data_IF_520495193346
#
_entry.id   IF_520495193346
#
_cell.length_a   1.000
_cell.length_b   1.000
_cell.length_c   1.000
_cell.angle_alpha   90.00
_cell.angle_beta   90.00
_cell.angle_gamma   90.00
#
_symmetry.space_group_name_H-M   'P 1'
#
loop_
_entity.id
_entity.type
_entity.pdbx_description
1 polymer ?
#
# COMPACT_ATOMS: atom_id res chain seq x y z
N UNK A 1 -2.52 -11.71 11.03
CA UNK A 1 -4.23 -11.76 11.20
C UNK A 1 -4.78 -13.16 9.62
N UNK A 2 -4.11 -12.65 8.76
CA UNK A 2 -4.59 -13.63 7.62
C UNK A 2 -3.54 -14.58 7.14
N UNK A 3 -2.61 -14.71 7.73
CA UNK A 3 -2.08 -16.21 8.09
C UNK A 3 -2.83 -16.82 8.60
N UNK A 4 -3.00 -16.75 9.91
CA UNK A 4 -4.22 -17.69 11.02
C UNK A 4 -5.53 -18.12 10.55
N UNK A 5 -5.88 -16.91 9.87
CA UNK A 5 -7.05 -17.37 8.85
C UNK A 5 -6.94 -18.69 7.83
N UNK A 6 -6.14 -18.01 7.10
CA UNK A 6 -5.50 -19.53 6.30
C UNK A 6 -5.50 -20.82 7.06
N UNK A 7 -4.39 -20.39 8.25
CA UNK A 7 -4.44 -21.84 8.62
C UNK A 7 -5.53 -22.62 9.57
N UNK A 8 -6.46 -21.91 9.98
CA UNK A 8 -7.91 -22.40 10.40
C UNK A 8 -8.82 -22.91 9.20
N UNK A 9 -8.63 -22.21 8.41
CA UNK A 9 -9.38 -22.76 7.07
C UNK A 9 -8.98 -23.96 6.30
N UNK A 10 -7.59 -24.82 6.49
CA UNK A 10 -6.92 -25.25 5.87
C UNK A 10 -7.11 -26.70 7.03
N UNK A 11 -6.71 -26.24 8.51
CA UNK A 11 -7.35 -27.66 9.32
C UNK A 11 -8.37 -27.75 9.34
N UNK A 12 -9.57 -26.99 9.05
CA UNK A 12 -10.85 -27.12 9.21
C UNK A 12 -11.15 -28.12 7.93
N UNK A 13 -10.89 -27.86 6.57
CA UNK A 13 -10.60 -28.49 5.25
C UNK A 13 -10.42 -29.59 5.84
N UNK A 14 -8.97 -30.12 6.14
CA UNK A 14 -8.40 -31.42 6.57
C UNK A 14 -8.97 -32.10 7.56
N UNK A 15 -9.85 -31.89 8.51
CA UNK A 15 -10.76 -32.63 9.17
C UNK A 15 -11.67 -33.10 8.80
N UNK A 16 -12.51 -32.16 8.02
CA UNK A 16 -13.77 -32.60 6.88
C UNK A 16 -13.01 -33.89 6.07
N UNK A 17 -12.08 -33.74 6.16
CA UNK A 17 -11.51 -34.88 4.58
C UNK A 17 -11.01 -35.48 5.76
N UNK A 18 -11.30 -35.90 6.82
CA UNK A 18 -11.37 -37.28 7.52
C UNK A 18 -9.38 -37.54 7.41
N UNK A 19 -8.67 -36.61 7.34
CA UNK A 19 -7.03 -36.53 7.32
C UNK A 19 -6.31 -36.50 8.47
N UNK A 20 -5.86 -37.34 8.58
CA UNK A 20 -4.47 -36.79 10.01
C UNK A 20 -3.56 -35.96 9.76
N UNK A 21 -3.02 -34.77 10.56
CA UNK A 21 -1.58 -34.62 9.92
C UNK A 21 -0.15 -34.94 9.67
N UNK A 22 -0.53 -36.28 10.35
CA UNK A 22 0.84 -37.46 9.72
C UNK A 22 0.51 -37.70 8.34
N UNK A 23 -0.72 -38.20 8.15
CA UNK A 23 -1.07 -38.81 6.73
C UNK A 23 -1.43 -37.61 5.56
N UNK A 24 -1.56 -36.45 5.78
CA UNK A 24 -1.11 -34.85 4.94
C UNK A 24 0.24 -35.00 4.85
N UNK A 25 1.01 -34.57 5.47
CA UNK A 25 2.60 -34.91 5.54
C UNK A 25 3.26 -35.99 4.42
N UNK A 26 3.03 -37.18 5.19
CA UNK A 26 2.88 -38.40 4.19
C UNK A 26 3.17 -37.99 2.21
N UNK A 27 1.63 -37.70 2.28
CA UNK A 27 1.13 -37.29 0.66
C UNK A 27 2.00 -36.79 0.31
N UNK A 28 2.07 -34.89 0.54
CA UNK A 28 2.95 -33.91 -0.05
C UNK A 28 4.13 -34.25 -0.14
N UNK A 29 4.94 -35.36 1.01
CA UNK A 29 6.03 -35.40 0.62
C UNK A 29 6.65 -36.69 -0.95
N UNK A 30 5.12 -37.67 -0.88
CA UNK A 30 5.19 -38.46 -2.12
C UNK A 30 5.42 -37.25 -3.21
N UNK A 31 4.51 -35.88 -2.96
CA UNK A 31 4.57 -35.03 -4.60
C UNK A 31 6.01 -34.27 -4.59
N UNK A 32 7.05 -34.74 -3.60
CA UNK A 32 7.99 -33.80 -3.45
C UNK A 32 8.29 -32.70 -2.50
N UNK A 33 7.02 -32.64 -2.06
CA UNK A 33 6.84 -31.08 -1.67
C UNK A 33 7.42 -31.52 0.05
N UNK A 34 8.42 -30.56 0.52
CA UNK A 34 9.39 -30.54 2.38
C UNK A 34 8.20 -29.64 3.14
N UNK A 35 7.65 -30.93 3.35
CA UNK A 35 6.89 -30.72 4.69
C UNK A 35 6.67 -31.61 5.53
N UNK A 36 6.60 -31.76 7.00
CA UNK A 36 6.11 -32.55 8.17
C UNK A 36 4.60 -32.70 8.91
N UNK A 37 4.46 -33.11 9.93
CA UNK A 37 3.18 -32.80 11.26
C UNK A 37 3.11 -31.57 11.78
N UNK A 38 4.69 -31.38 12.22
CA UNK A 38 4.76 -30.19 13.00
C UNK A 38 4.85 -28.50 12.20
N UNK A 39 5.38 -28.96 10.86
CA UNK A 39 4.98 -27.91 10.16
C UNK A 39 3.49 -27.67 9.75
N UNK A 40 3.01 -28.31 9.36
CA UNK A 40 1.33 -28.24 9.06
C UNK A 40 0.62 -27.99 10.22
N UNK A 41 0.77 -28.59 11.33
CA UNK A 41 0.72 -28.04 12.50
C UNK A 41 0.55 -26.14 12.70
N UNK A 42 1.48 -25.95 12.64
CA UNK A 42 2.43 -24.53 13.10
C UNK A 42 1.55 -23.78 11.83
N UNK A 43 1.07 -24.15 10.60
CA UNK A 43 0.25 -23.32 9.45
C UNK A 43 -0.75 -23.05 10.14
N UNK A 44 -1.36 -24.45 10.56
CA UNK A 44 -2.66 -24.91 10.90
C UNK A 44 -3.01 -23.38 12.28
N UNK A 45 -2.11 -23.65 12.99
CA UNK A 45 -2.23 -23.07 14.28
C UNK A 45 -1.74 -20.89 13.69
N UNK A 46 -1.91 -20.69 12.52
CA UNK A 46 -1.19 -19.45 12.32
C UNK A 46 0.41 -18.90 13.00
N UNK A 47 1.12 -20.03 13.43
CA UNK A 47 2.36 -19.85 14.18
C UNK A 47 3.18 -19.85 12.89
N UNK A 48 3.42 -19.73 11.53
CA UNK A 48 4.11 -19.67 10.70
C UNK A 48 3.73 -18.35 9.81
N UNK A 49 4.97 -17.24 9.74
CA UNK A 49 4.88 -15.88 9.13
C UNK A 49 5.05 -16.15 7.82
N UNK A 50 4.96 -17.32 7.07
CA UNK A 50 5.11 -17.43 5.67
C UNK A 50 4.83 -18.91 5.44
N UNK A 51 3.71 -19.40 3.55
CA UNK A 51 3.29 -20.47 3.51
C UNK A 51 3.77 -20.34 2.17
N UNK A 52 4.42 -22.08 1.73
CA UNK A 52 4.26 -22.26 0.52
C UNK A 52 3.23 -22.41 -0.54
N UNK A 53 3.39 -21.93 -1.52
CA UNK A 53 1.98 -21.51 -2.45
C UNK A 53 1.53 -22.78 -3.20
N UNK A 54 3.04 -23.68 -3.03
CA UNK A 54 2.83 -24.49 -3.99
C UNK A 54 2.04 -26.13 -2.64
N UNK A 55 2.71 -25.65 -1.55
CA UNK A 55 2.23 -26.20 -0.19
C UNK A 55 0.83 -26.28 0.01
N UNK A 56 0.32 -25.12 -0.08
CA UNK A 56 -1.26 -24.83 -0.01
C UNK A 56 -1.75 -25.70 -1.08
N UNK A 57 -1.25 -25.01 -2.75
CA UNK A 57 -2.06 -25.69 -3.93
C UNK A 57 -2.32 -27.65 -3.78
N UNK A 58 -1.30 -27.89 -3.27
CA UNK A 58 -1.37 -29.05 -2.69
C UNK A 58 -2.81 -29.81 -1.67
N UNK A 59 -2.21 -29.08 -0.56
CA UNK A 59 -3.24 -28.95 0.64
C UNK A 59 -4.55 -29.09 0.25
N UNK A 60 -5.21 -27.79 -0.81
CA UNK A 60 -5.83 -27.76 -0.81
C UNK A 60 -6.94 -28.80 -2.26
N UNK A 61 -5.90 -29.60 -2.79
CA UNK A 61 -6.41 -30.53 -4.04
C UNK A 61 -6.47 -32.04 -2.86
N UNK A 62 -6.07 -32.18 -2.16
CA UNK A 62 -6.02 -33.34 -1.32
C UNK A 62 -7.38 -33.48 -0.53
N UNK A 63 -7.47 -31.76 -0.17
CA UNK A 63 -8.45 -31.86 0.79
C UNK A 63 -10.16 -31.52 0.09
N UNK A 64 -10.00 -31.91 -1.34
CA UNK A 64 -10.94 -31.64 -2.64
C UNK A 64 -11.81 -30.30 -1.98
N UNK A 65 -11.11 -29.13 -1.52
CA UNK A 65 -11.53 -27.70 -1.36
C UNK A 65 -12.45 -27.36 -3.11
N UNK A 66 -13.44 -27.06 -2.96
CA UNK A 66 -14.11 -26.47 -3.87
C UNK A 66 -13.61 -25.19 -4.38
N UNK A 67 -14.04 -24.39 -5.74
CA UNK A 67 -12.92 -24.04 -6.40
C UNK A 67 -13.36 -22.40 -5.98
N UNK A 68 -14.47 -22.42 -5.33
CA UNK A 68 -14.46 -21.01 -4.50
C UNK A 68 -13.72 -21.06 -2.98
N UNK A 69 -13.65 -22.27 -2.43
CA UNK A 69 -12.89 -22.42 -1.01
C UNK A 69 -11.21 -21.93 -1.64
N UNK A 70 -11.33 -22.83 -2.75
CA UNK A 70 -9.34 -22.83 -3.26
C UNK A 70 -9.21 -20.97 -3.63
N UNK A 71 -10.13 -20.53 -4.65
CA UNK A 71 -9.75 -19.34 -4.81
C UNK A 71 -9.72 -17.49 -3.41
N UNK A 72 -10.52 -18.62 -2.76
CA UNK A 72 -10.58 -17.49 -1.79
C UNK A 72 -8.98 -17.91 -0.70
N UNK A 73 -8.59 -18.75 -0.49
CA UNK A 73 -7.51 -19.48 0.46
C UNK A 73 -6.07 -19.20 -0.80
N UNK A 74 -6.39 -19.67 -1.83
CA UNK A 74 -5.18 -19.32 -2.51
C UNK A 74 -5.19 -16.91 -2.90
N UNK A 75 -6.08 -16.56 -3.09
CA UNK A 75 -5.85 -15.00 -2.71
C UNK A 75 -5.47 -14.48 -1.82
N UNK A 76 -5.27 -15.11 -0.35
CA UNK A 76 -4.18 -14.86 1.28
C UNK A 76 -2.53 -15.52 0.53
N UNK A 77 -2.81 -16.36 -0.51
CA UNK A 77 -1.37 -16.24 -0.12
C UNK A 77 -0.40 -15.31 -1.24
N UNK A 78 -0.10 -14.05 -0.66
CA UNK A 78 0.93 -13.38 -1.57
C UNK A 78 1.62 -14.00 -2.35
N UNK A 79 1.88 -13.13 -3.77
CA UNK A 79 3.06 -13.63 -4.68
C UNK A 79 3.96 -14.05 -4.19
N UNK A 80 4.84 -14.62 -4.57
CA UNK A 80 6.13 -15.24 -4.14
C UNK A 80 7.03 -14.00 -4.10
N UNK A 81 7.57 -13.51 -3.08
CA UNK A 81 8.17 -12.27 -2.88
C UNK A 81 9.30 -12.03 -2.88
N UNK A 82 10.19 -13.64 -3.48
CA UNK A 82 11.51 -13.34 -4.47
C UNK A 82 11.31 -13.54 -5.64
N UNK A 83 10.44 -13.41 -6.32
CA UNK A 83 9.93 -13.14 -7.70
C UNK A 83 9.47 -11.71 -8.22
N UNK A 84 8.56 -11.19 -7.11
CA UNK A 84 8.51 -9.37 -7.00
C UNK A 84 9.50 -9.06 -6.74
N UNK A 85 10.36 -9.14 -5.30
CA UNK A 85 11.35 -8.62 -5.21
C UNK A 85 12.76 -8.10 -6.56
N UNK A 86 13.02 -9.67 -6.91
CA UNK A 86 13.81 -9.60 -8.42
C UNK A 86 13.21 -8.51 -9.24
N UNK A 87 12.05 -8.02 -9.60
CA UNK A 87 11.46 -7.56 -10.61
C UNK A 87 11.55 -6.16 -9.93
N UNK A 88 12.13 -6.01 -9.16
CA UNK A 88 12.25 -4.10 -8.38
C UNK A 88 13.03 -3.78 -9.09
N UNK A 89 13.25 -2.16 -9.33
CA UNK A 89 14.03 -1.63 -9.84
C UNK A 89 15.44 -1.47 -8.97
N UNK A 90 16.71 -1.57 -9.66
CA UNK A 90 17.96 -1.39 -8.85
C UNK A 90 18.01 -0.65 -7.81
N UNK A 91 17.66 0.59 -7.27
CA UNK A 91 17.14 1.44 -6.17
C UNK A 91 16.83 0.52 -4.92
N UNK A 92 15.55 0.05 -5.70
CA UNK A 92 14.77 -0.52 -4.37
C UNK A 92 15.16 -2.46 -3.90
N UNK A 93 15.96 -2.67 -5.19
CA UNK A 93 16.82 -4.19 -4.74
C UNK A 93 17.35 -3.75 -3.88
N UNK A 94 18.49 -2.36 -3.82
CA UNK A 94 19.27 -2.38 -3.01
C UNK A 94 18.81 -2.54 -1.41
N UNK A 95 18.04 -1.58 -1.41
CA UNK A 95 17.45 -1.22 -0.15
C UNK A 95 16.30 -2.60 0.74
N UNK A 96 16.36 -3.66 -0.55
CA UNK A 96 15.00 -4.45 -0.21
C UNK A 96 15.08 -4.92 1.20
N UNK A 97 16.26 -5.70 2.24
CA UNK A 97 15.65 -5.74 3.22
C UNK A 97 15.77 -5.28 4.36
N UNK A 98 15.82 -3.71 4.12
CA UNK A 98 15.29 -2.43 5.11
C UNK A 98 13.86 -2.01 4.85
N UNK A 99 13.71 -1.82 3.75
CA UNK A 99 12.09 -1.98 3.02
C UNK A 99 11.05 -2.81 3.61
N UNK A 100 11.64 -4.07 3.40
CA UNK A 100 10.87 -5.46 3.74
C UNK A 100 10.77 -5.63 4.90
N UNK A 101 11.63 -5.15 5.83
CA UNK A 101 11.82 -5.28 7.42
C UNK A 101 10.50 -3.97 7.73
N UNK A 102 10.64 -2.90 7.23
CA UNK A 102 9.85 -1.68 7.17
C UNK A 102 8.27 -2.06 7.02
N UNK A 103 7.84 -3.22 6.43
CA UNK A 103 6.95 -3.91 5.72
C UNK A 103 6.38 -3.34 4.41
N UNK A 104 6.81 -1.97 3.89
CA UNK A 104 7.04 -1.10 2.62
C UNK A 104 7.31 -1.82 1.44
N UNK A 105 7.81 -2.72 1.60
CA UNK A 105 8.54 -3.34 -0.01
C UNK A 105 6.72 -4.18 -0.94
N UNK A 106 5.79 -4.39 -0.36
CA UNK A 106 4.71 -5.07 -0.35
C UNK A 106 3.73 -3.52 -1.11
N UNK A 107 3.66 -2.68 -0.29
CA UNK A 107 3.24 -1.54 -0.49
C UNK A 107 4.23 -1.00 -2.33
N UNK A 108 4.68 -1.16 -2.77
CA UNK A 108 6.15 -0.61 -3.35
C UNK A 108 5.98 -1.22 -4.35
N UNK A 109 5.39 -2.83 -4.41
CA UNK A 109 5.16 -3.50 -5.60
C UNK A 109 3.71 -3.83 -5.70
N UNK A 110 2.91 -3.16 -5.08
CA UNK A 110 1.14 -2.87 -5.13
C UNK A 110 1.10 -1.59 -6.09
N UNK A 111 1.65 -0.65 -6.16
CA UNK A 111 2.05 0.52 -6.10
C UNK A 111 2.14 0.59 -7.77
N UNK A 112 3.54 -0.11 -8.24
CA UNK A 112 4.27 -0.47 -9.51
C UNK A 112 3.37 -0.86 -10.55
N UNK A 113 2.32 -2.15 -10.07
CA UNK A 113 1.44 -2.52 -10.67
C UNK A 113 -0.04 -1.89 -10.85
N UNK A 114 -0.42 -0.95 -10.01
CA UNK A 114 -1.69 -0.30 -10.43
C UNK A 114 -1.55 0.79 -11.49
N UNK A 115 -3.31 0.89 -12.03
CA UNK A 115 -3.38 1.83 -12.97
C UNK A 115 -4.00 3.16 -12.62
N UNK A 116 -4.60 3.29 -11.59
CA UNK A 116 -4.90 3.77 -10.43
C UNK A 116 -4.49 4.42 -8.75
N UNK A 117 -4.36 5.34 -8.68
CA UNK A 117 -4.43 5.71 -7.29
C UNK A 117 -5.34 7.21 -6.89
N UNK A 118 -5.60 6.54 -5.73
CA UNK A 118 -6.59 7.56 -5.29
C UNK A 118 -5.95 7.64 -4.03
N UNK A 119 -4.97 8.86 -3.73
CA UNK A 119 -4.58 9.01 -2.15
C UNK A 119 -5.50 10.26 -1.63
N UNK A 120 -5.74 9.80 -0.20
CA UNK A 120 -6.14 11.16 0.93
C UNK A 120 -5.17 11.20 1.73
N UNK A 121 -4.62 12.41 2.05
CA UNK A 121 -3.71 12.73 2.98
C UNK A 121 -4.36 13.99 4.30
N UNK A 122 -3.98 13.89 4.83
CA UNK A 122 -4.83 14.71 6.10
C UNK A 122 -3.33 15.37 6.84
N UNK A 123 -2.58 14.97 7.65
CA UNK A 123 -1.49 15.65 7.62
C UNK A 123 0.00 15.77 6.81
N UNK A 124 0.02 15.63 5.87
CA UNK A 124 1.15 15.92 5.18
C UNK A 124 0.89 15.56 3.51
N UNK A 125 1.63 16.02 2.96
CA UNK A 125 1.29 16.13 1.25
C UNK A 125 1.86 14.42 0.71
N UNK A 126 0.73 14.22 0.02
CA UNK A 126 1.05 12.66 -0.17
C UNK A 126 2.36 11.89 -1.24
N UNK A 127 3.40 11.21 -0.75
CA UNK A 127 4.65 10.40 -0.75
C UNK A 127 4.90 11.15 -2.55
N UNK A 128 4.36 10.48 -3.25
CA UNK A 128 4.09 10.97 -4.74
C UNK A 128 4.37 12.17 -4.79
N UNK A 129 4.30 13.08 -4.00
CA UNK A 129 4.03 14.70 -4.97
C UNK A 129 4.49 15.32 -3.46
N UNK A 130 6.04 14.46 -3.06
CA UNK A 130 6.72 15.73 -2.09
C UNK A 130 8.30 15.76 -3.16
N UNK A 131 8.55 16.63 -2.53
CA UNK A 131 9.87 17.27 -2.85
C UNK A 131 10.96 16.98 -1.99
N UNK A 132 12.06 16.90 -2.75
CA UNK A 132 13.61 16.05 -1.65
C UNK A 132 13.33 16.31 -0.56
N UNK A 133 13.15 17.96 -0.16
CA UNK A 133 13.66 18.34 1.47
C UNK A 133 12.10 18.03 2.07
N UNK A 134 11.48 18.30 1.70
CA UNK A 134 9.84 17.77 2.35
C UNK A 134 9.99 16.71 2.75
N UNK A 135 10.19 15.55 1.55
CA UNK A 135 10.24 14.29 2.36
C UNK A 135 11.57 14.03 3.62
N UNK A 136 12.42 14.26 3.24
CA UNK A 136 13.36 14.68 4.35
C UNK A 136 12.88 15.41 5.87
N UNK A 137 12.51 15.82 6.07
CA UNK A 137 11.58 16.30 7.05
C UNK A 137 10.51 15.64 7.63
N UNK A 138 9.68 15.34 6.65
CA UNK A 138 8.43 14.50 7.63
C UNK A 138 9.48 12.88 7.29
N UNK A 139 10.18 12.58 6.73
CA UNK A 139 10.58 10.67 6.88
C UNK A 139 11.37 11.25 8.66
N UNK A 140 12.09 11.86 8.99
CA UNK A 140 13.02 12.60 9.81
C UNK A 140 12.32 12.69 10.97
N UNK A 141 10.86 12.97 11.13
CA UNK A 141 9.82 13.46 12.15
C UNK A 141 9.47 12.51 12.33
N UNK A 142 8.86 11.32 11.40
CA UNK A 142 7.69 10.50 11.52
C UNK A 142 8.79 8.99 12.20
N UNK A 143 10.58 9.23 11.90
CA UNK A 143 11.09 8.20 12.12
C UNK A 143 12.42 8.68 12.81
N UNK A 144 12.23 9.28 13.77
CA UNK A 144 13.72 9.55 14.13
C UNK A 144 14.24 8.45 15.56
N UNK A 145 14.06 7.79 15.27
CA UNK A 145 14.76 6.06 15.74
C UNK A 145 15.40 5.69 14.68
N UNK A 146 15.45 6.15 13.10
CA UNK A 146 16.31 5.93 11.93
C UNK A 146 17.39 6.54 11.91
N UNK A 147 18.96 6.27 11.62
CA UNK A 147 20.02 6.02 11.12
C UNK A 147 19.88 7.03 9.95
N UNK A 148 20.62 8.35 9.75
CA UNK A 148 20.90 9.28 8.89
C UNK A 148 21.11 8.66 7.45
N UNK A 149 21.85 7.48 7.50
CA UNK A 149 21.92 6.63 6.19
C UNK A 149 20.63 6.22 5.21
N UNK A 150 19.74 5.97 6.56
CA UNK A 150 18.20 5.03 6.53
C UNK A 150 17.20 6.04 6.37
N UNK A 151 17.50 7.08 6.76
CA UNK A 151 16.76 8.62 5.57
C UNK A 151 16.55 8.62 4.91
N UNK A 152 17.98 8.75 4.12
CA UNK A 152 18.59 9.19 3.06
C UNK A 152 18.00 7.96 1.97
N UNK A 153 18.11 6.88 2.21
CA UNK A 153 17.40 5.75 1.90
C UNK A 153 16.04 5.70 1.04
N UNK A 154 15.10 5.80 2.17
CA UNK A 154 13.78 6.49 1.79
C UNK A 154 13.56 7.36 1.30
N UNK A 155 14.22 8.69 1.43
CA UNK A 155 14.49 9.62 0.46
C UNK A 155 14.31 9.27 -1.10
N UNK A 156 15.82 8.36 -0.90
CA UNK A 156 15.58 8.25 -2.55
C UNK A 156 14.58 7.49 -2.88
N UNK A 157 14.48 6.27 -2.03
CA UNK A 157 13.10 5.43 -2.56
C UNK A 157 11.82 6.30 -2.89
N UNK A 158 11.68 7.30 -2.33
CA UNK A 158 10.19 8.39 -2.54
C UNK A 158 10.75 8.97 -3.98
N UNK A 159 11.94 9.65 -3.76
CA UNK A 159 11.94 10.34 -5.15
C UNK A 159 11.62 9.54 -6.27
N UNK A 160 12.54 8.06 -6.45
CA UNK A 160 12.05 7.20 -7.45
C UNK A 160 10.82 7.13 -7.53
N UNK A 161 9.84 6.54 -6.67
CA UNK A 161 8.77 6.68 -6.69
C UNK A 161 7.50 7.98 -7.32
N UNK A 162 8.35 9.42 -7.58
CA UNK A 162 7.81 10.19 -8.15
C UNK A 162 8.17 10.31 -9.71
N UNK A 163 9.15 10.16 -9.81
CA UNK A 163 10.33 9.83 -10.80
C UNK A 163 8.83 8.72 -11.99
N UNK A 164 8.71 7.41 -11.48
CA UNK A 164 8.48 6.66 -11.91
C UNK A 164 6.19 7.19 -12.30
N UNK A 165 6.05 7.92 -11.45
CA UNK A 165 4.95 8.34 -11.45
C UNK A 165 4.61 9.18 -12.87
N UNK A 166 6.08 10.06 -13.19
CA UNK A 166 5.68 11.02 -14.16
C UNK A 166 6.17 10.69 -15.54
N UNK A 167 7.39 9.73 -15.36
CA UNK A 167 7.99 9.31 -17.13
C UNK A 167 7.64 7.39 -17.12
N UNK A 168 6.72 6.77 -16.12
CA UNK A 168 6.23 5.57 -16.24
C UNK A 168 5.38 5.56 -17.24
N UNK A 169 4.19 4.22 -17.23
CA UNK A 169 3.31 3.99 -18.25
C UNK A 169 2.45 4.80 -17.47
N UNK A 170 1.20 5.19 -18.52
CA UNK A 170 -0.06 6.08 -18.39
C UNK A 170 -0.77 5.46 -16.63
N UNK A 171 -0.73 6.25 -15.59
CA UNK A 171 -1.51 6.05 -14.43
C UNK A 171 -2.40 7.17 -14.79
N UNK A 172 -3.58 7.40 -13.77
CA UNK A 172 -4.24 8.18 -12.93
C UNK A 172 -3.97 8.10 -11.47
N UNK A 173 -3.86 9.75 -11.10
CA UNK A 173 -3.49 9.86 -9.93
C UNK A 173 -3.78 10.38 -9.58
N UNK A 174 -5.21 10.43 -8.44
CA UNK A 174 -5.78 11.66 -8.04
C UNK A 174 -5.57 11.70 -6.15
N UNK A 175 -4.82 12.78 -5.96
CA UNK A 175 -4.52 13.30 -4.68
C UNK A 175 -5.35 14.19 -3.96
N UNK A 176 -6.49 13.56 -3.30
CA UNK A 176 -6.73 14.91 -2.27
C UNK A 176 -6.44 15.38 -0.92
N UNK A 177 -5.42 16.27 -1.02
CA UNK A 177 -4.94 16.83 0.60
C UNK A 177 -6.01 17.92 1.29
N UNK A 178 -6.04 17.23 2.43
CA UNK A 178 -6.95 17.98 3.41
C UNK A 178 -6.06 19.53 3.61
N UNK A 179 -7.01 20.24 3.75
CA UNK A 179 -6.34 21.43 3.93
C UNK A 179 -5.03 22.11 4.94
N UNK A 180 -5.55 20.97 6.21
CA UNK A 180 -4.89 21.12 7.45
C UNK A 180 -3.31 20.76 6.89
N UNK A 181 -2.85 19.48 6.05
CA UNK A 181 -1.57 19.41 5.55
C UNK A 181 -0.83 20.13 5.01
N UNK A 182 -1.15 21.47 4.05
CA UNK A 182 -0.45 22.44 3.58
C UNK A 182 -0.54 23.54 5.19
N UNK A 183 -1.10 24.02 5.47
CA UNK A 183 -1.14 24.40 6.89
C UNK A 183 -0.23 23.83 7.91
N UNK A 184 0.14 23.16 7.60
CA UNK A 184 1.56 22.18 8.38
C UNK A 184 2.50 23.44 8.17
N UNK A 185 3.18 23.73 9.16
CA UNK A 185 5.02 23.61 8.57
C UNK A 185 5.76 22.72 8.20
N UNK A 186 6.30 22.02 7.51
CA UNK A 186 7.77 21.06 7.30
C UNK A 186 8.72 21.62 6.58
N UNK A 187 10.09 21.34 7.73
CA UNK A 187 10.96 22.09 7.08
C UNK A 187 11.12 23.79 7.41
N UNK A 188 11.13 24.44 6.39
CA UNK A 188 11.67 25.83 6.82
C UNK A 188 10.61 26.13 5.66
N UNK A 189 10.34 27.98 5.53
CA UNK A 189 9.62 28.30 4.74
C UNK A 189 9.97 28.22 3.11
N UNK A 190 10.91 28.23 3.23
CA UNK A 190 11.77 27.78 1.68
C UNK A 190 11.26 26.20 0.97
N UNK A 191 11.42 25.66 2.16
CA UNK A 191 10.87 24.43 1.64
C UNK A 191 9.53 23.86 1.41
N UNK A 192 8.49 24.76 2.24
CA UNK A 192 7.21 24.68 2.53
C UNK A 192 6.76 25.61 0.38
N UNK A 193 7.23 26.80 0.41
CA UNK A 193 7.37 27.07 -0.90
C UNK A 193 7.76 26.33 -2.53
N UNK A 194 8.75 25.57 -2.04
CA UNK A 194 9.44 24.57 -2.80
C UNK A 194 8.01 23.72 -3.08
N UNK A 195 7.60 23.46 -2.20
CA UNK A 195 6.29 21.97 -2.22
C UNK A 195 5.63 22.02 -2.64
N UNK A 196 5.05 23.72 -2.63
CA UNK A 196 3.67 24.32 -3.00
C UNK A 196 3.94 24.59 -4.73
N UNK A 197 4.77 25.10 -5.27
CA UNK A 197 5.77 25.39 -6.41
C UNK A 197 5.28 23.69 -6.80
N UNK A 198 5.76 23.07 -6.77
CA UNK A 198 5.96 21.52 -7.14
C UNK A 198 4.83 20.99 -7.26
N UNK A 199 3.66 21.14 -5.86
CA UNK A 199 1.76 20.97 -6.40
C UNK A 199 1.44 21.19 -7.55
N UNK A 200 1.58 22.79 -7.55
CA UNK A 200 1.11 23.70 -8.43
C UNK A 200 1.44 23.19 -10.18
N UNK A 201 2.86 23.07 -10.35
CA UNK A 201 3.28 22.47 -11.29
C UNK A 201 2.68 20.92 -12.35
N UNK A 202 2.56 19.80 -10.63
CA UNK A 202 2.57 18.12 -11.32
C UNK A 202 0.76 18.49 -11.48
N UNK A 203 -0.05 19.25 -10.94
CA UNK A 203 -1.38 19.83 -11.42
C UNK A 203 -1.73 20.00 -12.70
N UNK A 204 -0.48 20.22 -13.40
CA UNK A 204 -0.47 20.57 -15.15
C UNK A 204 -0.38 19.75 -15.50
N UNK A 205 0.18 18.38 -15.24
CA UNK A 205 0.40 17.08 -15.71
C UNK A 205 -0.75 16.20 -16.36
N UNK A 206 -0.72 15.78 -17.21
CA UNK A 206 -1.54 14.53 -18.21
C UNK A 206 -1.48 13.81 -16.89
N UNK A 207 -3.17 13.18 -16.27
CA UNK A 207 -3.18 12.15 -15.41
C UNK A 207 -2.90 12.15 -13.99
N UNK A 208 -2.59 13.72 -13.54
CA UNK A 208 -2.63 13.95 -12.10
C UNK A 208 -3.49 14.86 -11.95
N UNK A 209 -4.21 14.40 -11.21
CA UNK A 209 -6.10 15.61 -10.59
C UNK A 209 -5.87 15.78 -9.06
N UNK A 210 -4.90 16.92 -8.54
CA UNK A 210 -4.63 17.28 -7.16
C UNK A 210 -5.71 18.14 -6.89
N UNK A 211 -6.45 17.85 -5.51
CA UNK A 211 -7.73 18.23 -4.56
C UNK A 211 -7.16 18.95 -3.30
N UNK A 212 -7.54 20.11 -3.08
CA UNK A 212 -7.28 20.67 -1.42
C UNK A 212 -8.76 20.72 -1.23
N UNK A 213 -9.22 19.58 -0.17
CA UNK A 213 -10.36 19.63 0.86
C UNK A 213 -10.24 20.63 2.12
N UNK A 214 -11.11 21.68 1.81
CA UNK A 214 -10.63 22.87 2.76
C UNK A 214 -10.84 22.93 4.30
N UNK A 215 -10.60 23.33 4.62
CA UNK A 215 -11.30 23.02 6.22
C UNK A 215 -12.62 23.41 6.92
N UNK A 216 -13.14 24.25 5.90
CA UNK A 216 -15.19 24.51 6.07
C UNK A 216 -15.44 23.58 5.60
N UNK A 217 -15.10 22.73 5.10
CA UNK A 217 -15.79 21.00 4.73
C UNK A 217 -16.01 20.45 5.61
N UNK A 218 -15.66 20.76 7.46
CA UNK A 218 -16.11 20.85 8.28
C UNK A 218 -15.78 18.77 8.87
N UNK A 219 -17.04 17.80 9.64
CA UNK A 219 -16.60 16.90 9.92
C UNK A 219 -16.72 15.83 8.47
N UNK A 220 -15.95 15.18 8.41
CA UNK A 220 -15.62 13.77 7.26
C UNK A 220 -15.13 12.67 7.46
N UNK A 221 -15.52 11.67 6.81
CA UNK A 221 -14.32 10.11 7.08
C UNK A 221 -13.61 10.44 7.03
N UNK A 222 -12.54 11.36 6.21
CA UNK A 222 -11.44 11.48 5.77
C UNK A 222 -10.45 11.55 7.46
N UNK A 223 -11.03 12.13 8.08
CA UNK A 223 -10.85 12.43 9.86
C UNK A 223 -10.38 10.81 10.99
N UNK A 224 -11.04 9.41 10.02
CA UNK A 224 -9.99 8.56 10.50
C UNK A 224 -8.66 8.23 10.04
N UNK A 225 -8.14 8.84 9.18
CA UNK A 225 -6.41 8.94 8.66
C UNK A 225 -6.91 8.79 7.55
N UNK A 226 -5.24 8.67 7.33
CA UNK A 226 -4.74 8.75 4.95
C UNK A 226 -5.07 7.60 4.49
N UNK A 227 -5.51 7.12 3.23
CA UNK A 227 -5.34 5.63 2.78
C UNK A 227 -5.03 6.23 1.31
N UNK A 228 -4.92 5.09 0.50
CA UNK A 228 -4.47 5.08 -0.87
C UNK A 228 -5.38 3.90 -1.29
N UNK A 229 -6.01 4.25 -2.19
CA UNK A 229 -7.09 3.09 -3.30
C UNK A 229 -6.01 2.48 -3.93
N UNK A 230 -5.82 1.44 -4.62
CA UNK A 230 -4.95 1.04 -5.92
C UNK A 230 -5.82 -0.08 -6.71
N UNK A 231 -6.23 0.54 -7.62
CA UNK A 231 -7.08 -0.39 -8.77
C UNK A 231 -5.80 -0.57 -9.42
N UNK A 232 -5.87 -1.90 -10.07
CA UNK A 232 -5.15 -3.02 -10.87
C UNK A 232 -6.13 -3.31 -12.47
N UNK A 233 -5.03 -3.44 -12.97
CA UNK A 233 -5.42 -3.84 -14.69
C UNK A 233 -6.60 -5.10 -14.52
N UNK A 234 -7.61 -4.98 -15.41
CA UNK A 234 -8.38 -5.93 -15.54
C UNK A 234 -8.27 -7.26 -15.87
N UNK A 235 -7.57 -7.12 -16.87
CA UNK A 235 -6.31 -8.23 -17.30
C UNK A 235 -5.81 -9.29 -16.53
N UNK A 236 -5.87 -8.52 -14.99
CA UNK A 236 -5.03 -9.35 -14.01
C UNK A 236 -5.57 -9.94 -13.39
N UNK A 237 -7.60 -9.73 -13.19
CA UNK A 237 -8.19 -10.33 -11.94
C UNK A 237 -7.87 -9.73 -10.92
N UNK A 238 -6.67 -8.86 -10.81
CA UNK A 238 -6.49 -8.23 -9.75
C UNK A 238 -7.84 -7.48 -9.07
N UNK A 239 -7.92 -7.89 -7.85
CA UNK A 239 -9.00 -6.35 -7.24
C UNK A 239 -8.49 -5.46 -6.37
N UNK A 240 -9.38 -4.22 -6.87
CA UNK A 240 -8.33 -3.28 -5.81
C UNK A 240 -8.36 -3.49 -4.12
N UNK A 241 -7.53 -2.76 -3.89
CA UNK A 241 -6.76 -2.88 -2.47
C UNK A 241 -7.02 -1.52 -1.86
N UNK A 242 -7.37 -1.42 -0.54
CA UNK A 242 -6.72 -0.52 0.20
C UNK A 242 -5.74 -0.32 0.96
N UNK A 243 -4.51 0.81 1.21
CA UNK A 243 -3.46 0.67 1.92
C UNK A 243 -4.05 1.84 3.12
N UNK A 244 -4.11 1.42 4.72
CA UNK A 244 -3.90 2.41 5.32
C UNK A 244 -2.21 2.42 6.35
N UNK A 245 -2.02 3.46 7.05
CA UNK A 245 -0.75 3.63 7.72
C UNK A 245 -1.04 4.06 9.35
N UNK A 246 -0.29 3.58 9.92
CA UNK A 246 -0.57 3.95 11.24
C UNK A 246 1.04 4.40 11.58
N UNK A 247 1.25 4.75 12.93
CA UNK A 247 2.80 4.91 13.40
C UNK A 247 3.58 3.49 13.58
N UNK A 248 2.53 2.19 13.69
CA UNK A 248 3.12 1.47 13.96
C UNK A 248 3.07 -0.20 13.07
N UNK A 249 2.07 0.02 11.95
CA UNK A 249 1.44 -0.71 11.01
C UNK A 249 1.42 -0.20 10.12
N UNK A 250 1.18 -0.83 8.89
CA UNK A 250 0.47 -0.52 7.68
C UNK A 250 -0.18 -1.87 7.27
N UNK A 251 -1.46 -1.53 6.88
CA UNK A 251 -2.70 -2.26 6.66
C UNK A 251 -2.86 -2.33 5.16
N UNK A 252 -3.21 -3.62 4.84
CA UNK A 252 -3.69 -4.03 3.07
C UNK A 252 -5.17 -4.74 3.28
N UNK A 253 -6.18 -3.88 2.83
CA UNK A 253 -7.23 -3.77 3.22
C UNK A 253 -8.02 -4.54 1.48
N UNK A 254 -8.38 -5.85 1.31
CA UNK A 254 -8.96 -6.33 -0.06
C UNK A 254 -9.98 -7.05 -0.06
N UNK A 255 -11.11 -7.05 1.29
CA UNK A 255 -11.98 -7.25 1.05
C UNK A 255 -13.67 -6.44 0.20
N UNK A 256 -14.40 -6.68 -0.66
CA UNK A 256 -14.66 -6.01 -1.39
C UNK A 256 -15.72 -4.85 -0.13
N UNK A 257 -16.28 -5.19 0.66
CA UNK A 257 -16.95 -4.46 2.17
C UNK A 257 -15.70 -3.19 2.12
N UNK A 258 -14.80 -3.35 2.31
CA UNK A 258 -14.17 -2.22 2.38
C UNK A 258 -13.38 -1.49 1.76
N UNK A 259 -13.38 -2.44 0.42
CA UNK A 259 -12.95 -1.48 -0.82
C UNK A 259 -13.99 -0.38 -1.12
N UNK A 260 -15.34 -1.06 -0.95
CA UNK A 260 -16.11 -0.15 -1.41
C UNK A 260 -16.49 0.83 -0.38
N UNK A 261 -16.45 0.91 0.86
CA UNK A 261 -16.69 1.59 2.12
C UNK A 261 -15.34 2.79 1.59
N UNK A 262 -14.14 2.32 1.75
CA UNK A 262 -13.51 3.42 1.16
C UNK A 262 -13.20 4.51 0.14
N UNK A 263 -13.83 3.51 -1.26
CA UNK A 263 -13.99 4.07 -2.54
C UNK A 263 -15.48 5.43 -2.40
N UNK A 264 -16.23 4.63 -1.67
CA UNK A 264 -17.58 5.67 -1.04
C UNK A 264 -16.83 7.08 -0.69
N UNK A 265 -16.14 6.47 0.49
CA UNK A 265 -15.88 7.84 1.22
C UNK A 265 -14.87 8.70 0.45
N UNK A 266 -14.19 7.89 -0.12
CA UNK A 266 -13.03 9.09 -1.27
C UNK A 266 -13.78 9.72 -2.29
N UNK A 267 -15.12 8.93 -2.69
CA UNK A 267 -15.77 10.09 -3.65
C UNK A 267 -16.55 10.94 -2.97
N UNK A 268 -17.06 11.18 -1.93
CA UNK A 268 -17.54 12.19 -1.27
C UNK A 268 -16.65 12.96 -0.85
N UNK A 269 -15.34 12.54 -0.02
CA UNK A 269 -14.59 13.77 -0.39
C UNK A 269 -14.12 14.46 -1.11
N UNK A 270 -14.06 13.82 -2.39
CA UNK A 270 -13.65 14.23 -3.59
C UNK A 270 -14.40 15.29 -4.26
N UNK A 271 -15.62 14.97 -4.14
CA UNK A 271 -17.05 16.09 -4.26
C UNK A 271 -17.15 17.46 -3.41
N UNK A 272 -16.02 17.37 -2.61
CA UNK A 272 -16.55 18.54 -1.02
C UNK A 272 -15.57 19.18 -1.54
N UNK A 273 -14.01 18.89 -2.31
CA UNK A 273 -12.91 19.55 -2.39
C UNK A 273 -12.91 20.68 -3.57
N UNK A 274 -11.76 21.10 -3.21
CA UNK A 274 -12.15 22.18 -4.45
C UNK A 274 -11.44 21.85 -5.55
N UNK A 275 -12.01 22.45 -6.77
CA UNK A 275 -11.83 21.88 -8.34
C UNK A 275 -10.86 21.97 -8.46
N UNK A 276 -9.73 21.09 -10.02
CA UNK A 276 -8.64 22.06 -10.33
C UNK A 276 -8.13 23.81 -10.46
N UNK A 277 -8.99 24.49 -10.76
CA UNK A 277 -8.46 25.76 -11.19
C UNK A 277 -8.96 26.35 -9.57
N UNK A 278 -9.33 26.16 -8.61
CA UNK A 278 -9.48 27.11 -7.12
C UNK A 278 -8.38 25.82 -6.57
N UNK A 279 -8.10 24.12 -6.68
CA UNK A 279 -6.84 24.66 -5.92
C UNK A 279 -5.63 24.99 -6.38
N UNK A 280 -5.45 25.16 -7.41
CA UNK A 280 -4.34 26.30 -7.95
C UNK A 280 -4.72 27.33 -7.88
N UNK A 281 -5.56 28.28 -7.78
CA UNK A 281 -5.54 29.58 -6.87
C UNK A 281 -5.35 29.25 -5.23
N UNK A 282 -5.54 28.46 -4.95
CA UNK A 282 -4.88 28.08 -2.94
C UNK A 282 -3.26 28.12 -2.75
N UNK A 283 -3.44 27.03 -3.68
CA UNK A 283 -2.11 26.85 -3.92
C UNK A 283 -0.78 28.17 -3.97
N UNK A 284 -1.34 28.78 -5.13
CA UNK A 284 -0.82 30.08 -5.99
C UNK A 284 -0.71 30.96 -4.30
N UNK A 285 -1.87 31.00 -3.59
CA UNK A 285 -1.70 32.07 -2.13
C UNK A 285 -0.81 31.67 -1.28
N UNK A 286 -1.09 30.38 -0.90
CA UNK A 286 0.16 30.19 -0.03
C UNK A 286 1.35 30.16 -0.41
N UNK A 287 1.89 29.83 -1.95
CA UNK A 287 3.23 30.61 -2.20
C UNK A 287 3.78 31.90 -1.95
N UNK A 288 2.30 32.76 -2.33
CA UNK A 288 2.88 34.19 -1.76
C UNK A 288 2.92 34.84 -0.51
N UNK A 289 1.92 34.14 0.61
CA UNK A 289 2.05 34.13 2.06
C UNK A 289 3.53 33.99 2.39
N UNK A 290 4.49 32.76 1.88
CA UNK A 290 5.85 32.46 2.30
C UNK A 290 6.84 33.70 1.33
N UNK A 291 6.29 34.18 0.69
CA UNK A 291 7.25 34.98 0.18
C UNK A 291 7.29 36.51 0.82
N UNK A 292 6.11 36.59 1.27
CA UNK A 292 5.89 37.78 2.11
C UNK A 292 6.83 37.82 3.61
#
# INVERSE_FOLDING_TARGET
VALGEIGHRLERLRTLSGLTLAATAAHCREQGLRTDASALSRIENGHRRTIDRDLVTALLRLYRADDRTSAEITRFLQPDTGTARRKRPPLLRRHADFLDEMKFGDYLDCEAQAVRLRNYELAVVPGLLQTADYARHVITALRPDLPPGKIDALCDVRLHRRRTLAEGPPREFQALIDESALRRPIGSPAVMREQFEYLFAASETPGIDIRVLPADAGGHQGLAGPFVIMTFPQATHARDIVWTETLSTSVRLDQDTDVTRYTDAFTRLWNRALDPARTRTHLTHQIQELTA
#
